data_IF_453962398903
#
_entry.id   IF_453962398903
#
_cell.length_a   1.000
_cell.length_b   1.000
_cell.length_c   1.000
_cell.angle_alpha   90.00
_cell.angle_beta   90.00
_cell.angle_gamma   90.00
#
_symmetry.space_group_name_H-M   'P 1'
#
loop_
_entity.id
_entity.type
_entity.pdbx_description
1 polymer ?
#
# COMPACT_ATOMS: atom_id res chain seq x y z
N UNK A 1 10.64 57.43 9.33
CA UNK A 1 11.08 56.91 10.06
C UNK A 1 11.12 55.23 9.64
N UNK A 2 12.58 55.28 9.21
CA UNK A 2 12.59 53.88 8.11
C UNK A 2 12.65 52.82 9.72
N UNK A 3 11.71 51.65 9.74
CA UNK A 3 11.07 50.76 10.58
C UNK A 3 10.94 49.32 9.97
N UNK A 4 10.58 48.61 9.64
CA UNK A 4 11.93 47.50 10.07
C UNK A 4 12.30 46.69 9.04
N UNK A 5 13.11 46.16 9.02
CA UNK A 5 13.55 44.74 8.63
C UNK A 5 12.40 43.67 8.90
N UNK A 6 12.15 43.40 7.37
CA UNK A 6 11.59 41.57 7.48
C UNK A 6 12.28 41.05 6.53
N UNK A 7 13.58 40.77 6.74
CA UNK A 7 14.47 40.22 6.66
C UNK A 7 14.21 38.18 6.87
N UNK A 8 14.27 37.45 5.72
CA UNK A 8 14.48 36.39 6.04
C UNK A 8 13.14 35.84 6.31
N UNK A 9 12.36 35.12 6.19
CA UNK A 9 11.95 33.77 6.52
C UNK A 9 12.30 32.73 5.30
N UNK A 10 13.68 32.41 5.68
CA UNK A 10 14.29 31.14 5.16
C UNK A 10 13.45 30.01 6.12
N UNK A 11 12.66 29.64 5.21
CA UNK A 11 11.94 28.45 5.13
C UNK A 11 12.83 27.14 4.96
N UNK A 12 13.70 27.00 5.74
CA UNK A 12 14.78 25.79 5.62
C UNK A 12 13.55 24.44 5.68
N UNK A 13 12.97 24.62 4.53
CA UNK A 13 12.02 23.87 4.07
C UNK A 13 13.00 22.51 4.40
N UNK A 14 12.97 22.15 5.70
CA UNK A 14 14.17 20.44 5.68
C UNK A 14 12.91 19.42 5.19
N UNK A 15 13.65 18.74 3.98
CA UNK A 15 12.51 17.63 3.10
C UNK A 15 12.34 16.99 3.99
N UNK A 16 11.13 16.13 4.03
CA UNK A 16 10.30 15.42 5.43
C UNK A 16 11.18 14.31 5.68
N UNK A 17 11.66 13.89 6.56
CA UNK A 17 12.61 12.97 6.77
C UNK A 17 11.54 11.71 6.33
N UNK A 18 11.46 10.78 5.40
CA UNK A 18 10.87 9.37 5.30
C UNK A 18 10.83 8.62 6.53
N UNK A 19 9.90 8.94 7.22
CA UNK A 19 10.03 8.13 8.75
C UNK A 19 10.29 6.37 8.12
N UNK A 20 10.56 5.76 8.57
CA UNK A 20 10.90 4.49 8.38
C UNK A 20 9.11 3.81 8.98
N UNK A 21 8.59 4.09 9.44
CA UNK A 21 6.54 4.14 9.67
C UNK A 21 5.96 4.11 8.23
N UNK A 22 6.34 5.29 7.58
CA UNK A 22 6.02 5.65 6.03
C UNK A 22 6.26 5.07 5.24
N UNK A 23 7.19 4.16 5.65
CA UNK A 23 7.73 3.31 4.91
C UNK A 23 7.07 1.61 4.46
N UNK A 24 7.12 1.22 5.67
CA UNK A 24 6.25 0.25 6.60
C UNK A 24 4.80 0.21 6.01
N UNK A 25 4.34 1.42 5.85
CA UNK A 25 2.96 1.86 5.97
C UNK A 25 2.50 1.73 4.13
N UNK A 26 3.86 2.30 3.38
CA UNK A 26 3.44 1.88 1.93
C UNK A 26 3.55 0.56 1.56
N UNK A 27 4.51 -0.13 2.15
CA UNK A 27 4.99 -1.56 1.91
C UNK A 27 3.31 -2.50 2.21
N UNK A 28 2.47 -2.14 3.43
CA UNK A 28 0.95 -2.52 3.52
C UNK A 28 0.26 -2.14 3.15
N UNK A 29 0.12 -0.70 2.35
CA UNK A 29 -1.16 -0.71 1.48
C UNK A 29 -0.67 -1.19 0.29
N UNK A 30 0.79 -1.46 -0.37
CA UNK A 30 0.95 -2.39 -1.27
C UNK A 30 1.04 -3.53 -1.53
N UNK A 31 0.27 -4.33 -0.20
CA UNK A 31 0.09 -5.31 0.36
C UNK A 31 -1.10 -6.26 0.01
N UNK A 32 -1.86 -4.92 0.56
CA UNK A 32 -3.46 -4.72 0.43
C UNK A 32 -4.25 -4.12 -0.31
N UNK A 33 -3.77 -3.59 -1.65
CA UNK A 33 -5.08 -3.35 -2.26
C UNK A 33 -5.56 -1.95 -1.95
N UNK A 34 -4.41 -1.47 -1.44
CA UNK A 34 -4.84 0.21 -1.22
C UNK A 34 -4.69 0.98 -2.71
N UNK A 35 -5.55 1.00 -3.83
CA UNK A 35 -5.33 1.36 -4.46
C UNK A 35 -5.94 2.99 -4.29
N UNK A 36 -4.95 3.77 -5.53
CA UNK A 36 -5.44 5.25 -5.06
C UNK A 36 -6.84 5.91 -5.59
N UNK A 37 -6.96 7.05 -5.35
CA UNK A 37 -8.48 7.43 -5.09
C UNK A 37 -8.67 7.64 -6.98
N UNK A 38 -7.99 7.68 -7.70
CA UNK A 38 -7.91 8.09 -9.41
C UNK A 38 -7.94 6.59 -9.75
N UNK A 39 -7.76 5.45 -9.41
CA UNK A 39 -7.59 3.97 -9.43
C UNK A 39 -9.16 3.95 -9.12
N UNK A 40 -9.81 4.18 -8.20
CA UNK A 40 -11.03 3.52 -7.81
C UNK A 40 -11.93 4.24 -8.59
N UNK A 41 -11.54 5.80 -9.20
CA UNK A 41 -12.61 6.31 -9.74
C UNK A 41 -12.63 5.79 -11.24
N UNK A 42 -12.26 5.48 -11.16
CA UNK A 42 -11.67 4.88 -12.60
C UNK A 42 -12.79 3.41 -12.93
N UNK A 43 -11.98 2.89 -11.80
CA UNK A 43 -12.38 1.67 -11.98
C UNK A 43 -13.99 1.07 -11.46
N UNK A 44 -14.12 2.56 -11.00
CA UNK A 44 -15.97 2.60 -10.43
C UNK A 44 -17.12 2.91 -11.43
N UNK A 45 -16.07 4.30 -12.46
CA UNK A 45 -16.67 5.04 -13.49
C UNK A 45 -16.57 4.44 -14.83
N UNK A 46 -15.75 3.56 -15.13
CA UNK A 46 -15.84 2.95 -16.61
C UNK A 46 -16.23 1.26 -16.28
N UNK A 47 -15.81 0.74 -15.37
CA UNK A 47 -16.39 -0.41 -14.96
C UNK A 47 -17.16 -1.00 -14.32
N UNK A 48 -17.50 -2.19 -14.00
CA UNK A 48 -18.52 -2.44 -13.32
C UNK A 48 -17.48 -3.33 -11.67
N UNK A 49 -17.68 -2.70 -10.52
CA UNK A 49 -17.32 -3.13 -9.23
C UNK A 49 -17.55 -4.55 -9.18
N UNK A 50 -18.45 -5.11 -9.96
CA UNK A 50 -18.35 -6.87 -9.71
C UNK A 50 -17.19 -7.00 -9.92
N UNK A 51 -16.84 -6.76 -11.23
CA UNK A 51 -15.49 -7.74 -11.55
C UNK A 51 -14.48 -7.85 -10.42
N UNK A 52 -14.07 -6.94 -10.00
CA UNK A 52 -13.22 -6.42 -8.82
C UNK A 52 -13.28 -7.12 -7.10
N UNK A 53 -14.76 -7.67 -7.34
CA UNK A 53 -15.05 -8.44 -6.52
C UNK A 53 -14.42 -10.02 -6.64
N UNK A 54 -14.95 -10.19 -8.06
CA UNK A 54 -14.66 -11.48 -8.21
C UNK A 54 -13.05 -11.81 -8.34
N UNK A 55 -12.69 -11.65 -8.67
CA UNK A 55 -10.66 -10.83 -9.08
C UNK A 55 -10.33 -10.76 -7.36
N UNK A 56 -11.22 -9.99 -6.34
CA UNK A 56 -10.43 -10.05 -5.16
C UNK A 56 -10.86 -11.67 -4.19
N UNK A 57 -11.44 -12.24 -4.56
CA UNK A 57 -12.24 -13.50 -4.17
C UNK A 57 -11.23 -14.66 -4.39
N UNK A 58 -10.94 -14.70 -5.90
CA UNK A 58 -10.11 -15.77 -6.72
C UNK A 58 -8.85 -15.52 -6.24
N UNK A 59 -8.23 -14.14 -6.05
CA UNK A 59 -6.90 -13.43 -5.29
C UNK A 59 -6.77 -14.46 -4.31
N UNK A 60 -7.67 -14.20 -3.42
CA UNK A 60 -7.70 -14.36 -1.71
C UNK A 60 -7.47 -16.13 -1.91
N UNK A 61 -8.91 -17.10 -2.38
CA UNK A 61 -8.47 -18.02 -2.42
C UNK A 61 -7.30 -18.95 -2.95
N UNK A 62 -6.57 -18.49 -3.79
CA UNK A 62 -4.89 -19.02 -4.22
C UNK A 62 -4.17 -18.53 -3.43
N UNK A 63 -4.12 -16.88 -2.40
CA UNK A 63 -3.43 -16.84 -1.77
C UNK A 63 -3.53 -17.73 -0.04
N UNK A 64 -4.88 -18.39 0.22
CA UNK A 64 -5.01 -19.12 0.94
C UNK A 64 -4.28 -20.49 0.74
N UNK A 65 -4.42 -21.53 -0.58
CA UNK A 65 -4.13 -22.62 -0.88
C UNK A 65 -2.64 -22.41 -1.05
N UNK A 66 -1.91 -21.29 -1.77
CA UNK A 66 -0.43 -21.47 -1.66
C UNK A 66 0.50 -21.37 -0.36
N UNK A 67 -0.37 -20.26 1.00
CA UNK A 67 0.00 -20.87 2.05
C UNK A 67 -0.26 -22.31 2.79
N UNK A 68 -1.34 -22.66 2.19
CA UNK A 68 -1.62 -24.53 2.25
C UNK A 68 -0.24 -25.31 1.77
N UNK A 69 -0.35 -25.49 0.28
CA UNK A 69 0.34 -25.98 0.21
C UNK A 69 2.14 -25.94 0.83
N UNK A 70 2.61 -24.51 1.05
CA UNK A 70 3.70 -24.18 1.70
C UNK A 70 3.97 -25.32 2.68
N UNK A 71 2.69 -25.15 3.59
CA UNK A 71 2.28 -25.48 5.16
C UNK A 71 2.93 -26.87 4.97
N UNK A 72 2.38 -27.60 4.10
CA UNK A 72 2.33 -29.51 4.00
C UNK A 72 3.38 -29.86 3.65
N UNK A 73 4.38 -28.35 2.40
CA UNK A 73 5.56 -28.86 1.97
C UNK A 73 6.23 -28.87 2.91
N UNK A 74 6.76 -27.74 4.13
CA UNK A 74 7.38 -27.49 5.23
C UNK A 74 7.01 -29.10 6.10
N UNK A 75 5.54 -29.06 6.94
CA UNK A 75 5.77 -30.22 7.43
C UNK A 75 6.15 -31.96 6.80
N UNK A 76 5.76 -32.05 5.54
CA UNK A 76 6.23 -33.49 5.21
C UNK A 76 7.86 -33.50 4.89
N UNK A 77 8.65 -32.09 4.99
CA UNK A 77 9.88 -32.03 4.97
C UNK A 77 10.74 -32.49 6.06
N UNK A 78 9.59 -32.09 7.42
CA UNK A 78 10.21 -31.98 8.67
C UNK A 78 9.84 -33.36 9.39
N UNK A 79 9.17 -34.15 8.91
CA UNK A 79 8.24 -35.66 9.17
C UNK A 79 9.29 -36.65 8.92
N UNK A 80 10.50 -36.48 7.81
CA UNK A 80 11.38 -37.24 7.57
C UNK A 80 12.37 -37.24 8.41
#
# INVERSE_FOLDING_TARGET
MNQTEKAADSKKQEAPSVNLLHVIKSVFAAGLGVQSSKNRERDFTQGSPKAFIIAGLIFTLLFIGGVYAVVKIVLANAAG
#
